data_IF_430176973749
#
_entry.id   IF_430176973749
#
_cell.length_a   1.000
_cell.length_b   1.000
_cell.length_c   1.000
_cell.angle_alpha   90.00
_cell.angle_beta   90.00
_cell.angle_gamma   90.00
#
_symmetry.space_group_name_H-M   'P 1'
#
loop_
_entity.id
_entity.type
_entity.pdbx_description
1 polymer ?
#
# COMPACT_ATOMS: atom_id res chain seq x y z
N UNK A 1 -25.42 -8.57 7.92
CA UNK A 1 -25.00 -8.18 9.27
C UNK A 1 -23.40 -8.63 9.81
N UNK A 2 -22.24 -8.93 9.36
CA UNK A 2 -20.77 -9.36 9.39
C UNK A 2 -19.91 -7.64 9.70
N UNK A 3 -20.45 -6.96 10.67
CA UNK A 3 -19.41 -6.04 11.13
C UNK A 3 -18.51 -6.59 11.97
N UNK A 4 -17.84 -5.99 11.92
CA UNK A 4 -15.90 -6.16 12.59
C UNK A 4 -15.31 -7.10 12.55
N UNK A 5 -14.05 -6.35 12.09
CA UNK A 5 -12.53 -6.19 12.04
C UNK A 5 -11.67 -6.69 11.55
N UNK A 6 -11.35 -5.38 11.29
CA UNK A 6 -10.04 -4.99 9.98
C UNK A 6 -8.76 -6.31 10.70
N UNK A 7 -8.47 -7.41 9.85
CA UNK A 7 -7.36 -8.36 9.93
C UNK A 7 -6.07 -7.49 9.73
N UNK A 8 -5.44 -7.07 10.98
CA UNK A 8 -4.33 -6.38 10.58
C UNK A 8 -2.97 -7.63 10.77
N UNK A 9 -2.83 -8.06 10.33
CA UNK A 9 -1.69 -8.79 10.34
C UNK A 9 -0.19 -8.75 10.54
N UNK A 10 -0.13 -8.57 11.93
CA UNK A 10 1.22 -8.59 12.65
C UNK A 10 2.26 -9.80 12.24
N UNK A 11 2.96 -9.40 11.92
CA UNK A 11 4.42 -10.47 11.39
C UNK A 11 4.04 -12.27 11.87
N UNK A 12 3.07 -13.18 11.29
CA UNK A 12 3.59 -14.23 11.86
C UNK A 12 5.17 -14.36 11.55
N UNK A 13 5.45 -15.40 12.86
CA UNK A 13 6.76 -16.06 12.99
C UNK A 13 6.59 -16.90 11.62
N UNK A 14 7.90 -16.89 10.65
CA UNK A 14 7.95 -17.58 9.91
C UNK A 14 7.63 -19.13 9.58
N UNK A 15 7.65 -19.83 11.22
CA UNK A 15 7.30 -20.79 11.69
C UNK A 15 5.77 -21.79 11.12
N UNK A 16 4.90 -20.94 11.03
CA UNK A 16 3.77 -21.94 10.34
C UNK A 16 3.52 -21.11 8.93
N UNK A 17 3.73 -22.45 7.83
CA UNK A 17 3.08 -22.14 6.83
C UNK A 17 2.07 -21.53 6.05
N UNK A 18 1.73 -20.16 6.74
CA UNK A 18 0.01 -19.87 6.45
C UNK A 18 0.61 -19.00 5.20
N UNK A 19 2.05 -18.32 4.94
CA UNK A 19 1.45 -17.91 3.44
C UNK A 19 1.59 -18.75 2.23
N UNK A 20 2.39 -19.53 2.46
CA UNK A 20 1.67 -21.14 1.36
C UNK A 20 0.47 -21.59 1.61
N UNK A 21 -0.35 -21.56 2.57
CA UNK A 21 -1.98 -21.22 2.70
C UNK A 21 -2.37 -21.12 2.20
N UNK A 22 -2.76 -19.49 2.63
CA UNK A 22 -3.32 -18.39 1.62
C UNK A 22 -3.11 -18.35 0.30
N UNK A 23 -1.94 -18.64 -0.33
CA UNK A 23 -1.25 -18.76 -1.79
C UNK A 23 -2.25 -20.13 -2.33
N UNK A 24 -2.13 -20.54 -1.52
CA UNK A 24 -3.11 -22.48 -2.56
C UNK A 24 -4.50 -22.41 -2.75
N UNK A 25 -5.09 -21.15 -1.40
CA UNK A 25 -6.27 -21.18 -1.41
C UNK A 25 -6.79 -19.97 -2.87
N UNK A 26 -5.84 -19.33 -3.03
CA UNK A 26 -5.88 -17.86 -3.59
C UNK A 26 -6.44 -18.48 -5.02
N UNK A 27 -6.50 -20.06 -5.77
CA UNK A 27 -6.48 -20.19 -7.05
C UNK A 27 -8.06 -20.16 -7.59
N UNK A 28 -9.21 -19.53 -7.10
CA UNK A 28 -10.11 -20.15 -7.58
C UNK A 28 -10.58 -18.15 -7.23
N UNK A 29 -10.57 -17.60 -9.03
CA UNK A 29 -11.07 -15.80 -9.81
C UNK A 29 -12.18 -15.63 -9.54
N UNK A 30 -13.33 -16.43 -9.27
CA UNK A 30 -14.62 -15.62 -8.78
C UNK A 30 -15.12 -15.84 -7.19
N UNK A 31 -13.90 -16.29 -6.50
CA UNK A 31 -14.15 -16.14 -5.12
C UNK A 31 -14.13 -15.16 -4.21
N UNK A 32 -13.43 -14.02 -4.25
CA UNK A 32 -13.08 -12.69 -3.42
C UNK A 32 -12.93 -11.55 -4.34
N UNK A 33 -13.96 -10.89 -3.90
CA UNK A 33 -13.79 -9.15 -4.40
C UNK A 33 -12.95 -8.38 -3.81
N UNK A 34 -12.24 -8.90 -2.66
CA UNK A 34 -11.78 -8.02 -2.25
C UNK A 34 -10.90 -9.02 -1.44
N UNK A 35 -9.56 -9.47 -2.27
CA UNK A 35 -8.78 -10.57 -1.89
C UNK A 35 -7.74 -10.28 -0.73
N UNK A 36 -7.37 -9.40 -0.52
CA UNK A 36 -6.49 -8.72 0.95
C UNK A 36 -7.49 -9.21 2.05
N UNK A 37 -8.90 -8.98 1.94
CA UNK A 37 -9.35 -9.12 3.32
C UNK A 37 -9.92 -10.34 3.36
N UNK A 38 -11.41 -10.49 2.17
CA UNK A 38 -12.51 -11.77 2.27
C UNK A 38 -10.98 -13.08 2.50
N UNK A 39 -9.59 -13.27 1.72
CA UNK A 39 -8.97 -13.94 1.86
C UNK A 39 -8.53 -14.51 3.36
N UNK A 40 -7.60 -13.67 4.38
CA UNK A 40 -7.43 -13.90 6.07
C UNK A 40 -8.86 -14.19 6.45
N UNK A 41 -10.47 -13.49 6.13
CA UNK A 41 -11.13 -13.76 7.01
C UNK A 41 -11.71 -15.39 6.47
N UNK A 42 -11.89 -16.07 5.51
CA UNK A 42 -11.90 -17.29 5.34
C UNK A 42 -10.88 -18.40 5.73
N UNK A 43 -9.88 -17.86 6.35
CA UNK A 43 -9.02 -18.59 6.56
C UNK A 43 -8.69 -18.60 8.11
N UNK A 44 -9.62 -17.84 8.87
CA UNK A 44 -9.58 -17.55 9.91
C UNK A 44 -9.46 -18.89 11.15
N UNK A 45 -10.05 -19.59 10.95
CA UNK A 45 -10.28 -21.50 11.41
C UNK A 45 -8.87 -21.81 10.91
N UNK A 46 -8.14 -21.41 10.12
CA UNK A 46 -7.21 -22.59 9.45
C UNK A 46 -5.66 -22.12 9.79
N UNK A 47 -6.00 -20.65 9.73
CA UNK A 47 -4.51 -19.44 10.33
C UNK A 47 -4.94 -19.16 11.32
N UNK A 48 -4.11 -18.98 12.52
CA UNK A 48 -4.22 -17.87 13.89
C UNK A 48 -4.06 -17.04 13.70
N UNK A 49 -5.06 -15.52 13.33
CA UNK A 49 -5.36 -14.66 13.32
C UNK A 49 -5.63 -14.09 14.48
N UNK A 50 -4.89 -13.51 15.12
CA UNK A 50 -5.07 -12.22 16.45
C UNK A 50 -6.11 -11.29 15.82
N UNK A 51 -6.96 -10.87 16.46
CA UNK A 51 -7.45 -9.93 16.89
C UNK A 51 -6.70 -8.63 17.45
N UNK A 52 -6.50 -7.43 16.97
CA UNK A 52 -6.13 -6.42 17.60
C UNK A 52 -7.30 -5.40 18.46
N UNK A 53 -7.50 -5.07 19.45
CA UNK A 53 -8.09 -3.68 20.08
C UNK A 53 -8.82 -3.31 19.07
N UNK A 54 -10.26 -2.44 19.28
CA UNK A 54 -11.05 -1.45 18.58
C UNK A 54 -10.11 -0.60 18.06
N UNK A 55 -9.18 0.09 19.36
CA UNK A 55 -8.86 1.31 19.73
C UNK A 55 -7.72 1.57 18.32
N UNK A 56 -7.00 0.36 17.17
CA UNK A 56 -6.01 0.49 16.59
C UNK A 56 -6.48 1.06 15.06
N UNK A 57 -7.61 0.98 15.00
CA UNK A 57 -8.18 1.33 13.64
C UNK A 57 -9.57 1.84 13.52
N UNK A 58 -9.34 3.12 13.14
CA UNK A 58 -10.26 3.81 12.96
C UNK A 58 -11.17 4.57 11.76
N UNK A 59 -12.11 4.58 11.52
CA UNK A 59 -12.89 4.98 10.57
C UNK A 59 -14.46 5.50 9.98
N UNK A 60 -14.45 6.53 9.69
CA UNK A 60 -15.38 7.64 10.01
C UNK A 60 -16.63 6.96 9.37
N UNK A 61 -16.55 6.10 8.67
CA UNK A 61 -18.00 5.36 7.94
C UNK A 61 -18.12 4.63 8.75
N UNK A 62 -17.99 3.60 9.90
CA UNK A 62 -18.20 2.27 10.24
C UNK A 62 -17.64 2.96 12.17
N UNK A 63 -17.12 3.77 12.44
CA UNK A 63 -16.59 3.88 13.89
C UNK A 63 -17.52 5.76 13.90
N UNK A 64 -17.98 5.61 15.82
CA UNK A 64 -18.11 6.48 16.00
C UNK A 64 -17.15 7.85 16.25
N UNK A 65 -17.58 8.92 15.84
CA UNK A 65 -16.38 10.01 16.23
C UNK A 65 -16.09 10.34 17.49
N UNK A 66 -16.47 9.92 18.76
CA UNK A 66 -16.46 10.17 19.95
C UNK A 66 -14.93 9.22 20.54
N UNK A 67 -15.00 7.41 19.38
CA UNK A 67 -13.92 6.72 19.50
C UNK A 67 -12.68 7.16 19.16
N UNK A 68 -12.74 8.48 18.24
CA UNK A 68 -11.90 8.63 17.31
C UNK A 68 -10.59 9.30 18.11
N UNK A 69 -11.01 9.75 19.62
CA UNK A 69 -10.11 10.71 20.39
C UNK A 69 -9.01 9.45 20.97
N UNK A 70 -9.73 8.07 20.98
CA UNK A 70 -8.52 6.83 21.23
C UNK A 70 -8.20 6.32 20.50
N UNK A 71 -7.93 6.69 19.10
CA UNK A 71 -7.63 6.12 17.90
C UNK A 71 -6.14 6.50 17.66
N UNK A 72 -5.90 5.06 17.39
CA UNK A 72 -4.12 5.21 17.50
C UNK A 72 -3.86 5.11 15.77
N UNK A 73 -4.62 4.87 14.91
CA UNK A 73 -5.02 4.86 13.45
C UNK A 73 -5.82 5.26 12.99
N UNK A 74 -6.13 6.03 11.40
CA UNK A 74 -7.35 6.31 11.53
C UNK A 74 -7.14 5.81 9.85
N UNK A 75 -8.00 5.11 9.41
CA UNK A 75 -7.77 4.66 7.71
C UNK A 75 -9.46 5.29 7.63
N UNK A 76 -8.86 5.95 5.85
CA UNK A 76 -9.82 6.69 4.78
C UNK A 76 -10.48 5.94 3.85
N UNK A 77 -11.22 4.91 4.66
CA UNK A 77 -12.07 4.14 4.17
C UNK A 77 -12.93 5.04 2.99
N UNK A 78 -13.21 4.27 2.20
CA UNK A 78 -14.46 4.92 1.00
C UNK A 78 -15.58 4.81 1.53
N UNK A 79 -16.84 5.85 1.43
CA UNK A 79 -17.87 5.90 1.91
C UNK A 79 -18.80 5.86 0.72
N UNK A 80 -19.71 4.58 0.97
CA UNK A 80 -20.78 3.57 0.07
C UNK A 80 -21.83 5.54 -0.52
N UNK A 81 -21.81 5.68 0.41
CA UNK A 81 -23.12 6.97 0.04
C UNK A 81 -22.61 8.20 -0.57
N UNK A 82 -21.19 8.48 0.07
CA UNK A 82 -20.84 9.81 -0.56
C UNK A 82 -19.08 9.56 -1.59
N UNK A 83 -19.66 9.26 -2.69
CA UNK A 83 -17.96 9.18 -3.54
C UNK A 83 -16.99 10.95 -3.17
N UNK A 84 -16.75 10.99 -1.45
CA UNK A 84 -15.78 11.96 -1.49
C UNK A 84 -14.46 11.76 -1.96
N UNK A 85 -13.54 12.47 -2.24
CA UNK A 85 -11.88 11.88 -2.94
C UNK A 85 -11.33 11.83 -1.26
N UNK A 86 -10.54 10.99 -0.97
CA UNK A 86 -9.49 10.61 -0.33
C UNK A 86 -8.63 11.72 0.07
N UNK A 87 -8.11 12.81 -0.81
CA UNK A 87 -7.40 13.46 -0.44
C UNK A 87 -8.81 15.04 0.70
N UNK A 88 -9.65 15.08 -0.09
CA UNK A 88 -10.44 15.81 0.73
C UNK A 88 -10.96 15.49 2.06
N UNK A 89 -11.51 14.15 2.03
CA UNK A 89 -11.56 13.60 3.88
C UNK A 89 -10.15 13.60 4.40
N UNK A 90 -8.57 13.39 3.97
CA UNK A 90 -7.90 13.77 4.76
C UNK A 90 -7.70 14.95 5.15
N UNK A 91 -7.76 16.76 4.56
CA UNK A 91 -7.79 17.66 5.15
C UNK A 91 -9.19 17.44 6.06
N UNK A 92 -10.07 17.05 6.07
CA UNK A 92 -11.33 17.61 6.80
C UNK A 92 -10.97 16.49 8.41
N UNK A 93 -10.73 15.26 8.03
CA UNK A 93 -10.91 14.50 9.07
C UNK A 93 -9.69 14.18 9.81
N UNK A 94 -8.70 14.92 9.88
CA UNK A 94 -7.16 14.81 9.94
C UNK A 94 -6.40 16.36 10.31
N UNK A 95 -6.76 16.68 11.29
CA UNK A 95 -6.46 18.26 10.93
C UNK A 95 -5.15 18.83 10.93
N UNK A 96 -3.86 17.59 11.33
CA UNK A 96 -2.79 17.58 11.19
C UNK A 96 -2.31 17.41 9.60
N UNK A 97 -3.18 16.74 8.86
CA UNK A 97 -2.82 16.26 7.67
C UNK A 97 -2.16 17.70 6.97
N UNK A 98 -2.89 18.84 6.31
CA UNK A 98 -2.34 20.13 6.16
C UNK A 98 -0.89 20.66 6.60
N UNK A 99 -0.21 20.29 7.64
CA UNK A 99 0.89 20.70 8.01
C UNK A 99 1.75 19.37 6.94
N UNK A 100 1.58 18.26 7.65
CA UNK A 100 2.25 17.27 7.17
C UNK A 100 2.72 17.19 5.64
N UNK A 101 1.51 17.45 4.92
CA UNK A 101 1.48 17.78 3.46
C UNK A 101 2.64 19.34 2.94
N UNK A 102 2.35 20.29 4.16
CA UNK A 102 3.14 21.29 3.65
C UNK A 102 4.28 20.96 3.92
N UNK A 103 4.85 20.22 4.98
CA UNK A 103 6.51 19.79 5.47
C UNK A 103 6.88 19.15 4.25
N UNK A 104 6.56 18.20 3.87
CA UNK A 104 7.09 17.16 2.27
C UNK A 104 7.16 18.39 1.28
N UNK A 105 6.12 18.96 0.94
CA UNK A 105 6.40 19.92 -0.11
C UNK A 105 7.34 20.90 -0.38
N UNK A 106 7.46 21.24 1.48
CA UNK A 106 8.73 22.19 1.21
C UNK A 106 10.26 21.33 1.22
N UNK A 107 10.14 20.42 2.15
CA UNK A 107 10.98 19.41 1.45
C UNK A 107 11.36 18.98 -0.30
N UNK A 108 10.39 18.64 -0.64
CA UNK A 108 10.37 18.25 -2.09
C UNK A 108 11.12 19.43 -2.90
N UNK A 109 10.82 20.80 -2.50
CA UNK A 109 11.56 21.81 -3.44
C UNK A 109 13.02 21.99 -3.03
N UNK A 110 13.37 22.22 -1.57
CA UNK A 110 14.85 22.14 -1.64
C UNK A 110 15.54 21.08 -2.01
N UNK A 111 14.83 19.58 -2.26
CA UNK A 111 15.67 18.42 -3.01
C UNK A 111 15.96 18.65 -4.71
N UNK A 112 14.40 19.57 -5.05
CA UNK A 112 14.89 19.50 -6.51
C UNK A 112 16.09 20.94 -6.67
N UNK A 113 15.89 21.84 -5.70
CA UNK A 113 16.86 22.99 -5.78
C UNK A 113 18.60 22.44 -5.67
N UNK A 114 18.62 21.85 -4.68
CA UNK A 114 19.75 20.90 -4.63
C UNK A 114 20.22 20.65 -5.57
N UNK A 115 19.37 19.83 -6.52
CA UNK A 115 19.69 18.85 -7.84
C UNK A 115 20.28 20.20 -8.68
N UNK A 116 19.49 20.89 -9.05
CA UNK A 116 19.88 22.01 -9.62
C UNK A 116 20.98 23.21 -9.71
N UNK A 117 21.68 22.87 -8.46
CA UNK A 117 22.70 23.79 -8.31
C UNK A 117 24.03 23.31 -8.14
N UNK A 118 23.82 21.91 -8.51
CA UNK A 118 24.82 20.81 -9.10
C UNK A 118 25.26 20.90 -10.42
N UNK A 119 26.89 21.97 -10.42
CA UNK A 119 26.97 21.48 -11.86
C UNK A 119 27.30 20.52 -12.45
N UNK A 120 26.52 19.98 -13.72
CA UNK A 120 26.77 18.82 -14.72
C UNK A 120 28.03 19.43 -15.41
N UNK A 121 29.52 19.09 -14.10
CA UNK A 121 30.55 18.63 -14.82
C UNK A 121 30.52 17.58 -15.77
N UNK A 122 30.39 17.61 -17.13
CA UNK A 122 30.61 16.89 -17.89
C UNK A 122 31.99 17.74 -18.93
N UNK A 123 33.14 16.58 -18.79
CA UNK A 123 33.08 16.11 -20.16
C UNK A 123 34.28 14.54 -19.84
N UNK A 124 33.84 13.27 -20.31
CA UNK A 124 34.91 12.43 -21.10
C UNK A 124 34.20 11.31 -20.88
N UNK A 125 34.09 10.08 -21.56
CA UNK A 125 34.83 10.35 -22.96
C UNK A 125 33.90 8.92 -23.74
N UNK A 126 33.70 8.95 -24.61
CA UNK A 126 32.58 7.63 -25.62
C UNK A 126 34.24 6.89 -25.58
N UNK A 127 33.77 5.58 -25.19
CA UNK A 127 34.59 4.42 -25.99
C UNK A 127 34.54 4.02 -27.57
N UNK A 128 35.16 3.83 -28.15
CA UNK A 128 35.08 3.63 -29.82
C UNK A 128 34.35 2.32 -30.11
N UNK A 129 33.16 2.42 -30.74
CA UNK A 129 32.51 0.65 -31.03
C UNK A 129 33.97 0.37 -31.97
N UNK A 130 33.72 -1.22 -31.51
CA UNK A 130 34.15 -2.47 -32.71
C UNK A 130 32.65 -2.45 -33.54
N UNK A 131 33.04 -2.25 -34.56
CA UNK A 131 32.36 -2.43 -36.03
C UNK A 131 32.55 -4.41 -36.16
N UNK A 132 31.60 -4.95 -36.05
CA UNK A 132 31.70 -6.64 -36.13
C UNK A 132 30.32 -7.17 -36.26
N UNK A 133 29.96 -7.20 -37.61
CA UNK A 133 29.16 -8.60 -38.10
C UNK A 133 27.43 -9.04 -37.86
N UNK A 134 26.58 -8.61 -38.34
CA UNK A 134 25.73 -9.25 -38.42
C UNK A 134 25.67 -10.86 -38.46
N UNK A 135 24.65 -11.45 -37.53
CA UNK A 135 24.12 -12.91 -37.88
C UNK A 135 22.93 -12.70 -37.30
N UNK A 136 22.10 -12.95 -38.55
CA UNK A 136 20.79 -13.98 -38.42
C UNK A 136 20.83 -14.85 -37.90
N UNK A 137 19.82 -14.86 -36.60
CA UNK A 137 19.23 -16.47 -36.71
C UNK A 137 17.60 -16.13 -35.63
N UNK A 138 16.61 -16.17 -37.00
CA UNK A 138 15.45 -16.82 -36.72
C UNK A 138 15.48 -18.64 -35.71
N UNK A 139 14.97 -18.73 -34.36
CA UNK A 139 14.58 -20.24 -34.60
C UNK A 139 13.15 -19.80 -33.39
N UNK A 140 12.02 -20.83 -34.49
CA UNK A 140 10.86 -20.77 -33.87
C UNK A 140 10.47 -21.48 -32.84
N UNK A 141 9.06 -21.37 -32.28
CA UNK A 141 8.13 -22.28 -31.73
C UNK A 141 8.21 -23.55 -30.95
N UNK A 142 8.08 -23.35 -29.46
CA UNK A 142 7.06 -24.37 -29.44
C UNK A 142 6.00 -24.04 -28.16
#
# INVERSE_FOLDING_TARGET
>A
MISEESVFCVKLPQKIAAGDRLRGQYQDPNSLSNLDQDLPNNMIHQVAIKSLPQDWLWCETWCDDTSKATAKTIDLCNNPKTKEPKLKAAVRIVPEWSRYDSEVKQFLRRVQENQSKTPHSSPSTAPPQPTGQHLDSQHDEL
#
